data_IF_506317794372
#
_entry.id   IF_506317794372
#
_cell.length_a   1.000
_cell.length_b   1.000
_cell.length_c   1.000
_cell.angle_alpha   90.00
_cell.angle_beta   90.00
_cell.angle_gamma   90.00
#
_symmetry.space_group_name_H-M   'P 1'
#
loop_
_entity.id
_entity.type
_entity.pdbx_description
1 polymer ?
#
# COMPACT_ATOMS: atom_id res chain seq x y z
N UNK A 1 28.61 -44.65 23.39
CA UNK A 1 28.16 -43.69 22.90
C UNK A 1 26.65 -43.91 23.30
N UNK A 2 26.66 -42.47 23.76
CA UNK A 2 25.24 -42.11 24.81
C UNK A 2 24.80 -41.23 23.64
N UNK A 3 23.52 -41.16 22.89
CA UNK A 3 22.33 -40.20 21.58
C UNK A 3 21.95 -39.42 22.54
N UNK A 4 22.37 -38.62 23.06
CA UNK A 4 21.59 -37.71 24.04
C UNK A 4 21.25 -36.23 23.14
N UNK A 5 19.79 -36.44 22.42
CA UNK A 5 18.85 -35.81 22.53
C UNK A 5 18.87 -34.21 22.41
N UNK A 6 18.96 -33.98 21.12
CA UNK A 6 18.56 -32.75 20.76
C UNK A 6 16.77 -32.64 20.84
N UNK A 7 16.28 -32.52 21.87
CA UNK A 7 15.03 -32.02 22.80
C UNK A 7 15.04 -30.47 22.23
N UNK A 8 14.56 -30.66 21.40
CA UNK A 8 14.04 -28.54 20.77
C UNK A 8 12.95 -28.73 21.53
N UNK A 9 13.08 -27.71 22.80
CA UNK A 9 11.96 -27.18 23.86
C UNK A 9 11.15 -26.46 22.92
N UNK A 10 9.93 -26.94 22.26
CA UNK A 10 8.72 -26.41 21.74
C UNK A 10 7.86 -25.63 22.85
N UNK A 11 8.50 -23.94 23.33
CA UNK A 11 8.17 -23.24 24.00
C UNK A 11 6.95 -22.66 22.95
N UNK A 12 5.89 -22.46 23.59
CA UNK A 12 4.79 -21.81 23.13
C UNK A 12 5.18 -20.00 22.87
N UNK A 13 5.86 -19.93 21.67
CA UNK A 13 6.33 -18.46 21.49
C UNK A 13 5.19 -17.66 21.60
N UNK A 14 5.42 -17.00 22.85
CA UNK A 14 4.71 -15.65 23.41
C UNK A 14 4.95 -14.72 22.24
N UNK A 15 3.96 -14.45 21.35
CA UNK A 15 4.00 -13.46 20.34
C UNK A 15 4.76 -11.74 20.77
N UNK A 16 4.98 -11.80 22.37
CA UNK A 16 5.31 -10.57 22.89
C UNK A 16 6.56 -10.60 23.50
N UNK A 17 7.57 -11.44 23.65
CA UNK A 17 8.32 -11.59 24.07
C UNK A 17 9.61 -11.32 22.80
N UNK A 18 11.05 -10.68 23.63
CA UNK A 18 11.92 -10.10 22.22
C UNK A 18 12.71 -11.02 21.89
N UNK A 19 12.29 -11.16 20.12
CA UNK A 19 13.04 -12.41 20.06
C UNK A 19 14.41 -11.65 19.28
N UNK A 20 14.87 -10.57 19.61
CA UNK A 20 15.87 -10.08 19.54
C UNK A 20 17.13 -9.65 20.98
N UNK A 21 17.98 -9.98 20.98
CA UNK A 21 18.94 -8.69 21.88
C UNK A 21 18.67 -7.60 22.05
N UNK A 22 18.99 -7.02 23.69
CA UNK A 22 18.57 -5.23 23.28
C UNK A 22 19.49 -4.86 22.72
N UNK A 23 20.82 -5.08 21.98
CA UNK A 23 21.92 -4.91 21.29
C UNK A 23 21.05 -4.84 20.16
N UNK A 24 20.53 -5.88 19.40
CA UNK A 24 20.33 -6.01 17.95
C UNK A 24 18.97 -5.49 17.93
N UNK A 25 18.11 -4.91 18.74
CA UNK A 25 17.04 -4.55 18.69
C UNK A 25 16.90 -2.99 18.38
N UNK A 26 18.43 -2.29 19.58
CA UNK A 26 18.57 -0.80 19.44
C UNK A 26 19.10 -0.49 17.91
N UNK A 27 19.18 -1.38 17.19
CA UNK A 27 19.91 -0.94 15.97
C UNK A 27 18.92 -1.12 14.83
N UNK A 28 18.13 -2.26 15.01
CA UNK A 28 16.65 -1.92 13.85
C UNK A 28 15.93 -0.88 14.18
N UNK A 29 16.05 -0.20 15.84
CA UNK A 29 15.45 0.43 15.91
C UNK A 29 15.86 2.03 15.34
N UNK A 30 17.04 2.21 15.64
CA UNK A 30 18.02 2.95 14.83
C UNK A 30 17.53 3.40 13.31
N UNK A 31 17.38 2.08 12.69
CA UNK A 31 17.45 1.80 11.01
C UNK A 31 15.95 2.10 10.78
N UNK A 32 14.84 1.84 11.55
CA UNK A 32 13.70 2.36 11.40
C UNK A 32 13.45 3.44 11.14
N UNK A 33 14.15 4.34 12.22
CA UNK A 33 13.71 5.65 12.10
C UNK A 33 14.52 6.81 11.55
N UNK A 34 15.76 6.21 10.54
CA UNK A 34 16.12 6.63 9.71
C UNK A 34 14.93 6.89 8.49
N UNK A 35 14.03 6.49 8.08
CA UNK A 35 12.79 6.98 7.61
C UNK A 35 13.71 7.12 5.84
N UNK A 36 14.87 6.56 5.22
CA UNK A 36 15.09 6.86 3.91
C UNK A 36 13.50 6.94 3.09
N UNK A 37 12.84 6.51 3.36
CA UNK A 37 11.36 6.42 2.72
C UNK A 37 10.50 7.09 2.58
N UNK A 38 10.70 8.27 4.10
CA UNK A 38 9.56 8.89 3.89
C UNK A 38 9.22 10.61 2.98
N UNK A 39 8.50 10.08 2.14
CA UNK A 39 8.25 10.80 1.22
C UNK A 39 6.98 11.44 1.44
N UNK A 40 7.19 12.95 1.73
CA UNK A 40 5.38 13.71 1.92
C UNK A 40 4.65 13.27 0.79
N UNK A 41 4.28 12.21 1.39
CA UNK A 41 2.77 12.25 0.21
C UNK A 41 1.82 12.85 -0.07
N UNK A 42 1.75 13.71 -0.92
CA UNK A 42 0.38 14.63 -1.12
C UNK A 42 -0.94 13.90 -0.85
N UNK A 43 -1.74 14.64 -0.21
CA UNK A 43 -3.27 13.63 0.33
C UNK A 43 -3.72 13.26 -1.26
N UNK A 44 -4.32 11.96 -1.32
CA UNK A 44 -5.00 11.60 -2.40
C UNK A 44 -5.79 12.03 -2.22
N UNK A 45 -6.66 12.88 -4.05
CA UNK A 45 -7.89 13.71 -4.03
C UNK A 45 -8.72 12.41 -4.87
N UNK A 46 -9.66 11.34 -4.02
CA UNK A 46 -9.73 10.29 -5.15
C UNK A 46 -11.25 11.67 -5.51
N UNK A 47 -11.74 12.15 -4.94
CA UNK A 47 -12.86 13.11 -5.47
C UNK A 47 -13.02 13.85 -6.73
N UNK A 48 -11.67 14.55 -6.68
CA UNK A 48 -11.40 15.12 -7.82
C UNK A 48 -10.61 14.45 -9.23
N UNK A 49 -10.53 13.33 -8.96
CA UNK A 49 -10.01 12.50 -10.52
C UNK A 49 -11.29 11.57 -10.57
N UNK A 50 -12.56 11.73 -9.93
CA UNK A 50 -13.83 11.33 -10.46
C UNK A 50 -14.39 12.01 -11.06
N UNK A 51 -14.44 13.72 -10.48
CA UNK A 51 -15.28 14.95 -11.31
C UNK A 51 -14.45 14.93 -12.50
N UNK A 52 -13.20 14.93 -12.99
CA UNK A 52 -12.35 15.10 -14.01
C UNK A 52 -13.06 13.68 -14.78
N UNK A 53 -12.98 12.65 -14.56
CA UNK A 53 -13.17 11.24 -15.32
C UNK A 53 -14.75 11.89 -16.25
N UNK A 54 -15.88 11.65 -15.13
CA UNK A 54 -16.93 12.47 -14.95
C UNK A 54 -17.16 13.54 -16.31
N UNK A 55 -16.87 14.58 -16.18
CA UNK A 55 -16.40 16.03 -16.99
C UNK A 55 -15.70 15.36 -18.79
N UNK A 56 -14.82 14.41 -18.58
CA UNK A 56 -14.49 13.67 -19.88
C UNK A 56 -15.14 12.89 -20.36
N UNK A 57 -15.88 12.25 -19.71
CA UNK A 57 -16.78 11.12 -20.41
C UNK A 57 -17.99 12.06 -21.07
N UNK A 58 -18.63 12.69 -19.73
CA UNK A 58 -20.11 13.56 -20.47
C UNK A 58 -19.52 14.22 -21.20
N UNK A 59 -18.07 15.12 -21.86
CA UNK A 59 -18.33 16.26 -23.21
C UNK A 59 -18.06 15.14 -23.82
N UNK A 60 -17.47 13.73 -24.14
CA UNK A 60 -17.00 12.62 -25.03
C UNK A 60 -18.74 12.42 -25.64
N UNK A 61 -19.50 12.38 -24.25
CA UNK A 61 -20.77 11.59 -24.95
C UNK A 61 -21.75 12.62 -25.56
N UNK A 62 -21.77 14.12 -25.05
CA UNK A 62 -22.35 15.36 -25.63
C UNK A 62 -21.55 15.38 -27.36
N UNK A 63 -20.66 15.16 -27.41
CA UNK A 63 -20.04 15.35 -28.69
C UNK A 63 -20.46 14.67 -29.52
N UNK A 64 -20.35 13.33 -29.59
CA UNK A 64 -20.63 11.93 -29.83
C UNK A 64 -22.10 12.71 -30.07
N UNK A 65 -23.11 12.59 -29.54
CA UNK A 65 -24.54 12.70 -29.55
C UNK A 65 -24.61 13.99 -31.00
N UNK A 66 -23.75 15.37 -30.69
CA UNK A 66 -23.92 16.32 -31.50
C UNK A 66 -23.90 15.79 -32.88
N UNK A 67 -22.65 15.22 -33.07
CA UNK A 67 -22.06 15.25 -34.37
C UNK A 67 -23.25 13.89 -34.91
N UNK A 68 -23.81 12.87 -34.16
CA UNK A 68 -24.80 12.00 -34.88
C UNK A 68 -26.25 13.05 -35.45
N UNK A 69 -26.40 13.85 -34.29
CA UNK A 69 -27.20 14.72 -35.17
C UNK A 69 -27.03 15.53 -36.17
N UNK A 70 -25.76 15.78 -36.23
CA UNK A 70 -25.48 16.59 -37.47
C UNK A 70 -25.05 15.54 -38.88
N UNK A 71 -25.12 14.64 -38.54
CA UNK A 71 -24.75 13.71 -39.51
C UNK A 71 -26.05 13.13 -39.68
N UNK A 72 -27.30 13.42 -39.71
CA UNK A 72 -28.55 12.97 -40.02
C UNK A 72 -28.77 11.32 -39.39
N UNK A 73 -28.26 10.86 -38.49
CA UNK A 73 -27.68 9.51 -37.80
C UNK A 73 -29.28 9.71 -36.72
N UNK A 74 -30.37 9.84 -37.65
CA UNK A 74 -31.66 9.59 -36.42
C UNK A 74 -32.76 8.90 -37.52
#
# INVERSE_FOLDING_TARGET
MDDSKHEQDTDPVDDNSPRLKPEDQARVDEFLQKGVNSVERKPFKPIRLLILLLVVVTTLSVLSQLLAKWAGVY
#
